data_IF_939022471311
#
_entry.id   IF_939022471311
#
_cell.length_a   1.000
_cell.length_b   1.000
_cell.length_c   1.000
_cell.angle_alpha   90.00
_cell.angle_beta   90.00
_cell.angle_gamma   90.00
#
_symmetry.space_group_name_H-M   'P 1'
#
loop_
_entity.id
_entity.type
_entity.pdbx_description
1 polymer ?
#
# COMPACT_ATOMS: atom_id res chain seq x y z
N UNK A 1 -33.12 -3.51 7.00
CA UNK A 1 -32.65 -3.30 6.50
C UNK A 1 -30.93 -4.00 6.88
N UNK A 2 -30.26 -3.48 7.36
CA UNK A 2 -29.02 -4.06 7.91
C UNK A 2 -29.15 -5.72 7.57
N UNK A 3 -29.32 -6.00 8.17
CA UNK A 3 -29.42 -8.04 8.17
C UNK A 3 -29.54 -8.38 7.08
N UNK A 4 -30.38 -7.66 5.71
CA UNK A 4 -30.17 -7.99 4.64
C UNK A 4 -29.04 -8.18 3.88
N UNK A 5 -28.29 -6.71 4.13
CA UNK A 5 -26.67 -6.69 3.69
C UNK A 5 -25.91 -7.65 4.36
N UNK A 6 -26.11 -7.78 5.13
CA UNK A 6 -25.53 -9.04 6.37
C UNK A 6 -25.46 -10.26 5.47
N UNK A 7 -26.79 -11.03 5.60
CA UNK A 7 -27.25 -12.07 4.73
C UNK A 7 -26.89 -11.86 3.55
N UNK A 8 -26.87 -10.57 2.56
CA UNK A 8 -26.44 -10.97 0.89
C UNK A 8 -24.79 -10.75 1.24
N UNK A 9 -23.82 -10.24 2.10
CA UNK A 9 -23.01 -10.48 1.74
C UNK A 9 -22.73 -11.82 2.88
N UNK A 10 -23.03 -12.64 3.33
CA UNK A 10 -23.15 -13.86 3.47
C UNK A 10 -22.88 -15.07 2.48
N UNK A 11 -24.23 -14.87 1.49
CA UNK A 11 -24.16 -15.46 0.72
C UNK A 11 -23.01 -15.29 -0.73
N UNK A 12 -22.64 -13.89 -0.90
CA UNK A 12 -21.28 -13.44 -1.66
C UNK A 12 -20.38 -14.25 -1.43
N UNK A 13 -20.17 -14.30 0.27
CA UNK A 13 -18.73 -15.26 0.83
C UNK A 13 -18.87 -16.84 0.09
N UNK A 14 -19.94 -17.47 0.12
CA UNK A 14 -20.12 -18.79 0.17
C UNK A 14 -20.10 -18.96 -1.75
N UNK A 15 -20.42 -17.77 -2.75
CA UNK A 15 -20.68 -17.61 -4.27
C UNK A 15 -18.94 -17.81 -4.41
N UNK A 16 -18.24 -17.13 -3.43
CA UNK A 16 -16.60 -16.88 -3.82
C UNK A 16 -15.85 -18.08 -3.49
N UNK A 17 -16.74 -18.60 -2.88
CA UNK A 17 -15.91 -20.04 -2.26
C UNK A 17 -16.18 -21.39 -3.38
N UNK A 18 -17.45 -21.47 -3.76
CA UNK A 18 -17.78 -22.43 -4.85
C UNK A 18 -17.69 -22.22 -6.32
N UNK A 19 -17.68 -21.09 -7.05
CA UNK A 19 -18.17 -20.44 -7.73
C UNK A 19 -17.22 -19.45 -8.05
N UNK A 20 -16.56 -19.17 -8.71
CA UNK A 20 -15.76 -17.75 -8.70
C UNK A 20 -16.91 -17.06 -9.95
N UNK A 21 -16.23 -18.08 -10.63
CA UNK A 21 -17.04 -17.03 -11.99
C UNK A 21 -18.23 -16.59 -11.95
N UNK A 22 -19.30 -17.10 -11.95
CA UNK A 22 -20.79 -16.64 -11.31
C UNK A 22 -20.44 -15.56 -9.84
N UNK A 23 -19.52 -15.31 -9.33
CA UNK A 23 -19.51 -14.55 -8.30
C UNK A 23 -18.90 -13.11 -9.11
N UNK A 24 -18.15 -13.43 -9.69
CA UNK A 24 -17.48 -12.21 -10.71
C UNK A 24 -18.78 -11.42 -11.39
N UNK A 25 -19.49 -12.65 -12.52
CA UNK A 25 -20.66 -11.73 -12.90
C UNK A 25 -21.84 -11.12 -12.21
N UNK A 26 -22.11 -11.97 -10.80
CA UNK A 26 -22.61 -11.65 -10.26
C UNK A 26 -22.73 -10.13 -9.51
N UNK A 27 -21.20 -10.05 -9.35
CA UNK A 27 -21.02 -8.49 -8.91
C UNK A 27 -20.20 -7.47 -10.03
N UNK A 28 -20.40 -7.45 -11.29
CA UNK A 28 -20.73 -6.85 -12.48
C UNK A 28 -22.10 -6.58 -12.71
N UNK A 29 -22.97 -7.33 -12.61
CA UNK A 29 -24.28 -7.42 -13.20
C UNK A 29 -25.08 -6.21 -12.33
N UNK A 30 -24.84 -6.25 -10.94
CA UNK A 30 -25.40 -5.77 -9.70
C UNK A 30 -24.70 -4.44 -9.59
N UNK A 31 -23.21 -4.37 -9.89
CA UNK A 31 -22.49 -3.10 -9.13
C UNK A 31 -21.99 -3.09 -7.88
N UNK A 32 -22.04 -4.59 -7.61
CA UNK A 32 -21.49 -4.69 -5.76
C UNK A 32 -19.91 -5.12 -6.11
N UNK A 33 -19.13 -3.87 -4.95
CA UNK A 33 -17.68 -4.59 -4.73
C UNK A 33 -17.90 -5.23 -3.46
N UNK A 34 -17.27 -6.24 -3.29
CA UNK A 34 -17.03 -7.38 -2.57
C UNK A 34 -15.96 -6.86 -1.39
N UNK A 35 -15.83 -6.22 -0.76
CA UNK A 35 -14.59 -5.86 0.44
C UNK A 35 -14.73 -7.06 1.89
N UNK A 36 -13.84 -7.09 1.84
CA UNK A 36 -13.30 -8.31 3.23
C UNK A 36 -13.61 -7.49 4.13
N UNK A 37 -14.10 -8.55 5.18
CA UNK A 37 -14.49 -8.04 6.76
C UNK A 37 -13.10 -7.57 7.29
N UNK A 38 -12.90 -6.83 8.49
CA UNK A 38 -12.06 -6.27 9.12
C UNK A 38 -11.79 -7.19 9.52
N UNK A 39 -10.19 -7.74 10.46
CA UNK A 39 -9.50 -8.38 10.98
C UNK A 39 -10.40 -8.37 12.59
N UNK A 40 -10.39 -7.25 12.78
CA UNK A 40 -10.41 -6.64 14.27
C UNK A 40 -11.72 -5.82 13.91
N UNK A 41 -12.76 -5.65 14.69
CA UNK A 41 -14.03 -4.07 14.96
C UNK A 41 -13.50 -3.71 16.23
N UNK A 42 -12.57 -2.85 16.11
CA UNK A 42 -12.28 -1.93 16.97
C UNK A 42 -13.01 -0.40 16.85
N UNK A 43 -13.43 0.33 18.25
CA UNK A 43 -13.60 1.46 17.89
C UNK A 43 -12.29 2.60 17.87
N UNK A 44 -12.85 3.34 17.08
CA UNK A 44 -11.83 4.73 16.65
C UNK A 44 -12.19 5.21 17.51
N UNK A 45 -11.73 5.53 18.64
CA UNK A 45 -11.45 6.76 19.74
C UNK A 45 -10.48 7.86 19.30
N UNK A 46 -10.66 9.24 20.26
CA UNK A 46 -10.11 10.41 19.35
C UNK A 46 -8.78 10.49 19.72
N UNK A 47 -8.64 9.91 20.78
CA UNK A 47 -7.08 9.77 21.22
C UNK A 47 -6.32 8.57 20.57
N UNK A 48 -6.80 7.51 20.10
CA UNK A 48 -6.10 7.08 19.73
C UNK A 48 -5.76 7.21 18.28
N UNK A 49 -7.06 8.21 17.16
CA UNK A 49 -6.95 8.15 15.70
C UNK A 49 -5.54 9.43 15.98
N UNK A 50 -5.41 10.38 17.16
CA UNK A 50 -4.53 11.35 16.74
C UNK A 50 -3.13 10.67 17.26
N UNK A 51 -2.99 9.73 18.57
CA UNK A 51 -2.09 8.90 18.25
C UNK A 51 -1.22 8.21 17.03
N UNK A 52 -2.56 7.57 16.27
CA UNK A 52 -1.89 6.68 14.69
C UNK A 52 -1.50 7.86 13.99
N UNK A 53 -2.30 9.05 14.19
CA UNK A 53 -1.80 9.88 12.80
C UNK A 53 -0.77 10.61 13.33
N UNK A 54 -0.02 10.89 14.51
CA UNK A 54 1.28 11.08 15.34
C UNK A 54 2.55 9.88 14.74
N UNK A 55 2.37 8.93 14.71
CA UNK A 55 2.82 7.60 14.72
C UNK A 55 3.25 7.62 12.91
N UNK A 56 1.98 8.15 12.46
CA UNK A 56 2.49 7.67 10.68
C UNK A 56 3.34 8.96 10.05
N UNK A 57 3.02 10.15 10.88
CA UNK A 57 3.88 11.36 10.25
C UNK A 57 5.54 11.28 10.91
N UNK A 58 5.53 10.63 12.35
CA UNK A 58 6.58 10.68 12.35
C UNK A 58 7.77 9.18 11.63
N UNK A 59 7.05 7.85 11.59
CA UNK A 59 7.44 6.97 10.49
C UNK A 59 7.95 7.72 9.36
N UNK A 60 6.96 8.41 8.77
CA UNK A 60 7.57 8.53 7.08
C UNK A 60 8.57 9.94 7.28
N UNK A 61 8.84 10.68 8.28
CA UNK A 61 9.83 11.57 8.63
C UNK A 61 11.30 10.64 8.82
N UNK A 62 11.15 9.36 9.41
CA UNK A 62 12.58 8.56 10.21
C UNK A 62 12.83 8.19 8.56
N UNK A 63 11.78 7.24 7.70
CA UNK A 63 11.88 6.58 6.53
C UNK A 63 12.72 7.60 5.71
N UNK A 64 12.19 9.01 5.83
CA UNK A 64 12.62 9.64 4.51
C UNK A 64 14.34 10.24 5.28
N UNK A 65 14.42 10.18 6.03
CA UNK A 65 16.14 10.31 6.91
C UNK A 65 16.62 9.54 6.73
N UNK A 66 16.22 7.94 7.02
CA UNK A 66 17.33 6.62 6.28
C UNK A 66 17.75 6.21 4.93
N UNK A 67 16.65 7.05 4.27
CA UNK A 67 16.33 6.86 2.62
C UNK A 67 17.89 8.29 2.55
N UNK A 68 17.82 9.03 3.02
CA UNK A 68 19.14 10.17 2.34
C UNK A 68 20.23 9.66 2.93
N UNK A 69 20.32 9.14 4.59
CA UNK A 69 21.54 8.35 4.99
C UNK A 69 22.07 7.58 3.85
N UNK A 70 21.31 6.30 3.77
CA UNK A 70 21.81 4.85 2.49
C UNK A 70 21.81 5.92 0.92
N UNK A 71 21.56 7.43 0.59
CA UNK A 71 22.03 7.42 -1.12
C UNK A 71 22.98 8.56 -0.49
N UNK A 72 23.54 8.58 0.49
CA UNK A 72 24.96 9.49 0.83
C UNK A 72 25.35 8.83 1.07
N UNK A 73 25.30 7.46 1.85
CA UNK A 73 26.49 6.17 1.43
C UNK A 73 26.84 5.23 0.52
N UNK A 74 25.72 5.25 -0.70
CA UNK A 74 26.00 4.76 -2.18
C UNK A 74 26.91 6.23 -2.87
N UNK A 75 26.60 7.22 -2.86
CA UNK A 75 27.17 8.07 -3.62
C UNK A 75 28.55 7.84 -3.18
N UNK A 76 28.88 7.55 -1.60
CA UNK A 76 30.09 7.83 -1.17
C UNK A 76 31.10 6.15 -1.23
N UNK A 77 30.35 5.37 -1.52
CA UNK A 77 30.54 3.48 -2.43
C UNK A 77 30.82 3.96 -3.60
N UNK A 78 29.92 4.53 -4.76
CA UNK A 78 30.21 4.72 -6.00
C UNK A 78 31.64 5.11 -6.17
N UNK A 79 32.79 4.39 -6.89
CA UNK A 79 33.77 4.58 -7.19
C UNK A 79 33.81 6.16 -8.56
N UNK A 80 34.97 6.60 -7.64
CA UNK A 80 35.02 8.02 -9.12
C UNK A 80 35.72 7.53 -10.20
N UNK A 81 34.94 6.96 -11.24
CA UNK A 81 35.53 6.22 -12.12
C UNK A 81 35.34 7.00 -13.63
N UNK A 82 36.10 7.62 -14.20
CA UNK A 82 36.48 8.49 -15.28
C UNK A 82 36.22 9.67 -15.23
N UNK A 83 37.25 10.86 -14.95
CA UNK A 83 37.47 12.03 -15.19
C UNK A 83 39.22 11.79 -15.52
N UNK A 84 39.83 11.49 -16.76
CA UNK A 84 41.19 11.06 -17.63
C UNK A 84 40.93 10.79 -18.90
N UNK A 85 41.11 11.48 -19.65
CA UNK A 85 41.84 10.91 -21.34
C UNK A 85 40.48 11.60 -22.50
N UNK A 86 40.34 12.86 -22.38
CA UNK A 86 39.67 12.99 -23.61
C UNK A 86 40.30 14.85 -23.81
N UNK A 87 41.50 14.73 -23.64
CA UNK A 87 42.38 16.07 -24.73
C UNK A 87 43.52 15.44 -25.99
N UNK A 88 43.29 16.12 -26.75
CA UNK A 88 43.98 16.43 -28.19
C UNK A 88 43.76 15.34 -29.08
N UNK A 89 43.32 15.72 -30.18
CA UNK A 89 43.57 15.87 -31.40
C UNK A 89 43.12 16.92 -32.35
N UNK A 90 43.91 17.84 -32.89
CA UNK A 90 43.94 18.46 -33.51
C UNK A 90 44.20 17.52 -35.17
N UNK A 91 43.75 18.89 -36.45
CA UNK A 91 44.29 17.93 -37.49
C UNK A 91 45.42 18.07 -38.38
#
# INVERSE_FOLDING_TARGET
MLMAVDRRKKMLKNLRLTSYETFENVCQQLGIVYTFPPEYYRRVTRRWAAKKALCIKVFNEVKQKRLAEKRKLLDESSPKETSVLKEGTPV
#
